data_IF_040933823897
#
_entry.id   IF_040933823897
#
_cell.length_a   1.000
_cell.length_b   1.000
_cell.length_c   1.000
_cell.angle_alpha   90.00
_cell.angle_beta   90.00
_cell.angle_gamma   90.00
#
_symmetry.space_group_name_H-M   'P 1'
#
loop_
_entity.id
_entity.type
_entity.pdbx_description
1 polymer ?
#
# COMPACT_ATOMS: atom_id res chain seq x y z
N UNK A 1 -20.69 -1.40 2.33
CA UNK A 1 -20.93 -3.23 2.93
C UNK A 1 -21.69 -3.85 1.41
N UNK A 2 -21.10 -4.27 1.34
CA UNK A 2 -21.11 -5.68 0.12
C UNK A 2 -22.22 -7.03 0.58
N UNK A 3 -23.37 -7.23 1.05
CA UNK A 3 -23.70 -8.52 1.44
C UNK A 3 -23.43 -9.89 0.34
N UNK A 4 -22.31 -10.85 0.82
CA UNK A 4 -22.10 -11.58 0.21
C UNK A 4 -23.24 -13.12 0.61
N UNK A 5 -24.19 -13.24 -0.34
CA UNK A 5 -24.86 -14.05 0.01
C UNK A 5 -24.12 -15.56 -0.39
N UNK A 6 -23.72 -16.70 0.69
CA UNK A 6 -23.80 -17.57 0.42
C UNK A 6 -24.38 -18.67 -0.09
N UNK A 7 -23.40 -19.75 -0.98
CA UNK A 7 -23.88 -20.02 -2.25
C UNK A 7 -24.50 -21.77 -1.39
N UNK A 8 -25.65 -21.64 -0.71
CA UNK A 8 -26.52 -22.69 -0.98
C UNK A 8 -26.64 -23.84 -2.07
N UNK A 9 -25.54 -24.74 -1.47
CA UNK A 9 -25.48 -26.59 -2.45
C UNK A 9 -26.74 -26.76 -2.07
N UNK A 10 -27.74 -27.56 -2.67
CA UNK A 10 -29.01 -28.18 -2.79
C UNK A 10 -28.36 -29.44 -2.31
N UNK A 11 -27.69 -29.83 -2.12
CA UNK A 11 -27.60 -31.33 -1.42
C UNK A 11 -26.78 -31.21 -0.60
N UNK A 12 -27.44 -31.35 0.88
CA UNK A 12 -27.15 -31.78 2.05
C UNK A 12 -26.69 -33.41 1.80
N UNK A 13 -25.24 -33.61 1.73
CA UNK A 13 -24.49 -35.15 2.23
C UNK A 13 -25.83 -36.33 2.71
N UNK A 14 -26.48 -35.95 3.52
CA UNK A 14 -27.45 -36.59 4.57
C UNK A 14 -28.71 -37.15 3.57
N UNK A 15 -28.43 -38.23 2.99
CA UNK A 15 -30.42 -38.47 2.81
C UNK A 15 -30.51 -39.69 3.29
N UNK A 16 -31.51 -39.49 4.01
CA UNK A 16 -32.61 -40.65 4.56
C UNK A 16 -32.90 -41.80 3.74
N UNK A 17 -33.06 -42.92 4.61
CA UNK A 17 -33.33 -44.10 3.83
C UNK A 17 -35.14 -43.54 3.42
N UNK A 18 -35.50 -43.85 2.29
CA UNK A 18 -36.92 -44.50 1.95
C UNK A 18 -38.05 -44.47 2.47
N UNK A 19 -38.94 -43.86 2.85
CA UNK A 19 -40.14 -44.27 4.17
C UNK A 19 -39.44 -44.00 5.54
N UNK A 20 -38.50 -43.35 5.77
CA UNK A 20 -37.84 -42.77 7.32
C UNK A 20 -38.78 -42.38 7.97
N UNK A 21 -39.79 -41.24 7.33
CA UNK A 21 -40.82 -40.59 8.14
C UNK A 21 -42.20 -41.28 8.20
N UNK A 22 -42.59 -42.18 7.08
CA UNK A 22 -43.92 -43.09 6.83
C UNK A 22 -44.45 -43.01 8.52
N UNK A 23 -44.04 -43.49 9.38
CA UNK A 23 -44.53 -44.23 10.44
C UNK A 23 -43.92 -43.72 12.00
N UNK A 24 -42.87 -42.38 11.26
CA UNK A 24 -42.04 -41.31 12.59
C UNK A 24 -43.15 -41.36 13.77
N UNK A 25 -44.24 -40.80 13.32
CA UNK A 25 -45.76 -40.26 14.36
C UNK A 25 -45.88 -41.20 15.33
N UNK A 26 -45.97 -42.04 14.63
CA UNK A 26 -46.78 -43.15 15.21
C UNK A 26 -46.09 -44.25 16.28
N UNK A 27 -44.18 -44.43 16.11
CA UNK A 27 -43.46 -44.27 16.60
C UNK A 27 -43.42 -43.86 17.73
N UNK A 28 -43.11 -42.37 17.45
CA UNK A 28 -42.85 -41.65 18.53
C UNK A 28 -44.30 -41.74 19.31
N UNK A 29 -45.94 -42.10 18.94
CA UNK A 29 -46.43 -41.50 20.35
C UNK A 29 -46.88 -42.98 20.77
N UNK A 30 -46.32 -44.00 20.24
CA UNK A 30 -46.06 -45.65 20.81
C UNK A 30 -45.53 -45.62 21.63
N UNK A 31 -44.05 -44.68 21.57
CA UNK A 31 -43.21 -44.73 22.61
C UNK A 31 -43.68 -44.65 23.75
N UNK A 32 -43.82 -42.76 23.63
CA UNK A 32 -44.22 -42.33 24.95
C UNK A 32 -45.40 -42.14 25.42
N UNK A 33 -46.57 -43.25 24.76
CA UNK A 33 -47.81 -43.66 25.36
C UNK A 33 -47.31 -45.20 25.96
N UNK A 34 -46.69 -45.85 25.83
CA UNK A 34 -45.93 -47.12 26.11
C UNK A 34 -44.88 -46.50 27.61
N UNK A 35 -44.13 -45.79 27.61
CA UNK A 35 -43.02 -45.83 28.28
C UNK A 35 -43.84 -44.71 29.22
N UNK A 36 -45.01 -44.05 29.45
CA UNK A 36 -45.81 -43.78 30.47
C UNK A 36 -46.70 -44.80 31.36
N UNK A 37 -47.20 -46.06 30.51
CA UNK A 37 -46.92 -47.37 30.90
C UNK A 37 -46.41 -48.65 32.17
N UNK A 38 -45.11 -48.03 31.22
CA UNK A 38 -43.99 -48.37 31.65
C UNK A 38 -43.29 -47.68 32.94
N UNK A 39 -43.72 -46.34 33.05
CA UNK A 39 -43.50 -45.93 34.25
C UNK A 39 -43.74 -46.70 35.57
N UNK A 40 -45.01 -47.18 35.74
CA UNK A 40 -45.83 -47.53 36.60
C UNK A 40 -45.34 -48.96 37.15
N UNK A 41 -44.66 -49.25 35.61
CA UNK A 41 -43.50 -51.33 35.96
C UNK A 41 -42.22 -50.69 36.27
N UNK A 42 -41.21 -49.60 36.13
CA UNK A 42 -40.47 -49.20 36.53
C UNK A 42 -40.68 -48.27 37.68
N UNK A 43 -40.77 -49.35 39.06
CA UNK A 43 -40.23 -48.97 40.46
C UNK A 43 -39.35 -47.59 40.36
N UNK A 44 -39.63 -46.38 39.52
CA UNK A 44 -39.10 -45.37 40.59
C UNK A 44 -38.73 -44.98 41.71
N UNK A 45 -37.13 -45.33 42.38
CA UNK A 45 -36.77 -45.66 43.67
C UNK A 45 -37.42 -43.96 44.38
N UNK A 46 -38.22 -44.22 45.15
CA UNK A 46 -38.63 -42.84 46.06
C UNK A 46 -37.82 -42.55 46.45
N UNK A 47 -36.24 -42.90 46.78
CA UNK A 47 -35.31 -41.89 47.34
C UNK A 47 -34.88 -41.91 45.57
N UNK A 48 -34.28 -40.16 45.51
CA UNK A 48 -33.35 -39.67 45.06
C UNK A 48 -32.09 -40.05 44.85
N UNK A 49 -31.79 -40.60 43.30
CA UNK A 49 -30.43 -41.38 43.57
C UNK A 49 -29.27 -40.73 44.30
N UNK A 50 -29.15 -39.46 44.44
CA UNK A 50 -28.21 -38.82 44.77
C UNK A 50 -28.51 -38.27 46.50
N UNK A 51 -27.61 -38.79 47.06
CA UNK A 51 -27.54 -38.49 48.83
C UNK A 51 -26.27 -37.80 48.89
N UNK A 52 -26.25 -36.36 49.03
CA UNK A 52 -25.32 -35.60 49.61
C UNK A 52 -24.20 -36.32 50.52
N UNK A 53 -22.99 -36.51 51.03
CA UNK A 53 -22.89 -36.68 52.28
C UNK A 53 -23.10 -35.66 53.36
N UNK A 54 -23.19 -36.11 54.75
CA UNK A 54 -23.17 -35.62 55.60
C UNK A 54 -22.81 -33.88 56.07
N UNK A 55 -22.85 -33.24 56.78
CA UNK A 55 -22.18 -31.84 57.00
C UNK A 55 -21.63 -31.75 55.36
N UNK A 56 -22.40 -32.00 53.87
CA UNK A 56 -21.07 -30.95 52.78
C UNK A 56 -20.96 -30.02 52.66
N UNK A 57 -22.58 -29.41 53.11
CA UNK A 57 -22.69 -27.63 53.24
C UNK A 57 -21.80 -27.10 54.79
N UNK A 58 -21.49 -27.45 55.29
CA UNK A 58 -20.93 -27.24 56.86
C UNK A 58 -19.92 -26.53 56.61
N UNK A 59 -19.04 -26.99 55.70
CA UNK A 59 -17.48 -26.75 55.62
C UNK A 59 -17.19 -26.29 54.03
N UNK A 60 -18.20 -26.18 52.87
CA UNK A 60 -18.11 -25.39 51.57
C UNK A 60 -17.37 -24.48 51.62
N UNK A 61 -18.14 -23.97 52.75
CA UNK A 61 -17.15 -22.16 52.83
C UNK A 61 -16.04 -22.30 53.17
N UNK A 62 -15.62 -23.17 54.12
CA UNK A 62 -14.26 -23.08 54.41
C UNK A 62 -13.02 -23.33 53.20
N UNK A 63 -13.52 -24.39 52.58
CA UNK A 63 -12.64 -25.73 51.35
C UNK A 63 -13.40 -23.99 50.47
N UNK A 64 -14.10 -23.28 49.88
CA UNK A 64 -13.66 -22.30 49.24
C UNK A 64 -12.52 -21.03 49.23
N UNK A 65 -12.77 -20.37 50.48
CA UNK A 65 -12.20 -19.54 51.13
C UNK A 65 -10.42 -20.24 51.07
N UNK A 66 -10.29 -20.89 51.54
CA UNK A 66 -9.28 -22.02 51.25
C UNK A 66 -8.10 -21.49 49.69
N UNK A 67 -8.76 -22.36 48.70
CA UNK A 67 -8.80 -22.21 47.51
C UNK A 67 -8.37 -20.95 46.70
N UNK A 68 -9.49 -20.08 47.15
CA UNK A 68 -9.05 -18.58 46.68
C UNK A 68 -7.79 -17.72 47.55
N UNK A 69 -7.96 -17.97 48.66
CA UNK A 69 -6.68 -17.34 49.51
C UNK A 69 -5.18 -17.67 48.47
N UNK A 70 -4.87 -18.97 48.48
CA UNK A 70 -3.55 -19.35 48.00
C UNK A 70 -3.12 -19.37 46.73
N UNK A 71 -4.31 -18.61 45.52
CA UNK A 71 -3.63 -19.07 44.35
C UNK A 71 -3.34 -17.55 43.98
N UNK A 72 -1.95 -17.45 44.67
CA UNK A 72 -1.30 -16.08 43.87
C UNK A 72 -1.11 -16.06 42.43
N UNK A 73 -1.53 -15.30 41.49
CA UNK A 73 -1.75 -15.02 39.77
C UNK A 73 -0.20 -15.27 39.85
N UNK A 74 0.14 -16.72 38.87
CA UNK A 74 1.99 -16.49 38.54
C UNK A 74 2.00 -15.39 37.87
N UNK A 75 2.47 -14.01 38.08
CA UNK A 75 2.31 -12.67 37.12
C UNK A 75 4.21 -13.26 36.74
N UNK A 76 4.24 -13.71 35.20
CA UNK A 76 5.17 -13.87 34.64
C UNK A 76 5.74 -12.44 34.25
N UNK A 77 7.02 -12.14 34.13
CA UNK A 77 7.62 -10.66 34.30
C UNK A 77 8.45 -11.02 32.93
N UNK A 78 7.32 -10.65 31.63
CA UNK A 78 7.83 -10.65 30.31
C UNK A 78 9.06 -9.25 30.08
N UNK A 79 10.20 -9.71 29.81
CA UNK A 79 11.40 -8.47 29.91
C UNK A 79 11.83 -8.47 28.03
N UNK A 80 10.32 -7.84 27.47
CA UNK A 80 10.54 -7.85 26.34
C UNK A 80 11.44 -6.59 25.32
N UNK A 81 12.07 -5.75 26.45
CA UNK A 81 12.86 -4.79 26.12
C UNK A 81 14.43 -5.38 24.67
N UNK A 82 14.55 -6.60 25.07
CA UNK A 82 15.94 -7.62 24.07
C UNK A 82 15.21 -7.37 22.82
N UNK A 83 13.63 -8.12 22.18
CA UNK A 83 12.72 -8.36 21.49
C UNK A 83 12.27 -7.49 20.90
N UNK A 84 12.55 -5.99 21.36
CA UNK A 84 11.91 -3.91 20.90
C UNK A 84 13.30 -3.90 19.97
N UNK A 85 15.04 -4.28 20.67
CA UNK A 85 15.83 -4.36 20.02
C UNK A 85 15.68 -4.88 18.64
N UNK A 86 15.65 -5.86 18.45
CA UNK A 86 15.96 -6.69 17.13
C UNK A 86 14.35 -6.08 16.37
N UNK A 87 13.32 -5.98 16.61
CA UNK A 87 12.48 -5.80 15.95
C UNK A 87 12.81 -4.10 15.53
N UNK A 88 13.57 -3.57 16.02
CA UNK A 88 13.84 -2.05 15.59
C UNK A 88 14.70 -2.24 14.86
N UNK A 89 15.85 -2.93 14.66
CA UNK A 89 16.36 -3.35 13.74
C UNK A 89 15.93 -3.67 12.38
N UNK A 90 15.12 -4.84 12.54
CA UNK A 90 14.12 -5.13 10.84
C UNK A 90 13.73 -3.94 10.53
N UNK A 91 12.84 -3.18 11.25
CA UNK A 91 12.20 -2.16 10.77
C UNK A 91 13.41 -1.44 10.48
N UNK A 92 14.47 -0.57 10.99
CA UNK A 92 15.34 0.02 10.04
C UNK A 92 15.48 -0.35 8.69
N UNK A 93 15.98 -1.92 8.68
CA UNK A 93 15.71 -2.34 7.29
C UNK A 93 14.82 -1.93 6.17
N UNK A 94 13.67 -2.12 6.53
CA UNK A 94 12.52 -1.98 5.99
C UNK A 94 12.70 -0.62 5.60
N UNK A 95 12.77 -0.08 6.59
CA UNK A 95 12.79 2.27 6.20
C UNK A 95 14.27 2.46 5.13
N UNK A 96 14.96 1.43 5.51
CA UNK A 96 16.19 1.76 4.33
C UNK A 96 15.84 1.35 3.15
N UNK A 97 15.26 0.22 2.89
CA UNK A 97 14.78 -0.36 1.61
C UNK A 97 13.89 0.70 1.04
N UNK A 98 13.04 0.53 1.84
CA UNK A 98 11.94 2.30 1.41
C UNK A 98 12.68 3.15 0.84
N UNK A 99 13.43 3.48 1.91
CA UNK A 99 13.67 5.10 1.32
C UNK A 99 14.80 4.95 -0.34
N UNK A 100 15.64 3.63 -0.15
CA UNK A 100 16.20 2.90 -1.21
C UNK A 100 15.56 3.57 -2.41
N UNK A 101 14.33 2.69 -2.51
CA UNK A 101 13.38 2.54 -3.41
C UNK A 101 12.21 3.51 -3.98
N UNK A 102 11.89 4.40 -3.02
CA UNK A 102 10.88 5.53 -3.46
C UNK A 102 11.18 6.41 -3.04
N UNK A 103 12.48 7.02 -2.40
CA UNK A 103 13.16 8.25 -2.70
C UNK A 103 14.01 8.77 -3.17
N UNK A 104 15.04 7.55 -3.14
CA UNK A 104 16.43 7.92 -4.07
C UNK A 104 16.23 7.31 -5.78
N UNK A 105 14.83 7.40 -6.09
CA UNK A 105 14.07 7.40 -7.63
C UNK A 105 13.84 8.79 -8.05
N UNK A 106 14.16 9.67 -6.88
CA UNK A 106 13.97 11.01 -7.35
C UNK A 106 15.19 11.49 -8.06
N UNK A 107 15.32 11.32 -9.62
CA UNK A 107 16.43 11.99 -10.22
C UNK A 107 15.68 14.11 -9.54
N UNK A 108 16.65 14.50 -9.29
CA UNK A 108 16.90 15.77 -9.32
C UNK A 108 16.65 15.76 -10.92
N UNK A 109 15.17 16.36 -11.00
CA UNK A 109 15.44 16.68 -12.68
C UNK A 109 17.05 17.93 -12.45
N UNK A 110 17.70 17.90 -12.73
CA UNK A 110 18.93 18.80 -13.28
C UNK A 110 18.22 20.14 -13.75
N UNK A 111 17.99 21.10 -13.12
CA UNK A 111 17.81 22.61 -14.30
C UNK A 111 18.41 22.84 -14.32
N UNK A 112 18.88 23.80 -15.91
CA UNK A 112 19.91 24.52 -16.47
C UNK A 112 20.08 25.59 -15.67
N UNK A 113 19.67 25.87 -14.37
CA UNK A 113 19.44 27.08 -13.11
C UNK A 113 21.08 26.13 -12.53
N UNK A 114 21.03 24.61 -12.40
CA UNK A 114 21.50 24.51 -11.46
C UNK A 114 23.46 23.96 -12.21
N UNK A 115 23.44 24.18 -14.03
CA UNK A 115 24.55 24.28 -13.94
C UNK A 115 25.44 25.27 -13.58
N UNK A 116 26.39 25.38 -13.50
CA UNK A 116 27.92 26.62 -12.95
C UNK A 116 28.65 26.70 -13.92
N UNK A 117 28.76 27.93 -14.30
CA UNK A 117 29.48 28.58 -15.26
C UNK A 117 30.93 27.58 -15.22
N UNK A 118 31.87 27.26 -14.51
CA UNK A 118 32.87 26.37 -14.70
C UNK A 118 32.83 24.93 -15.42
N UNK A 119 31.34 24.46 -15.43
CA UNK A 119 31.11 23.56 -15.73
C UNK A 119 31.24 23.92 -17.59
N UNK A 120 30.51 24.61 -17.82
CA UNK A 120 30.28 25.31 -19.07
C UNK A 120 31.45 25.76 -19.86
N UNK A 121 32.32 26.33 -19.30
CA UNK A 121 33.63 26.98 -19.62
C UNK A 121 34.54 25.40 -19.78
N UNK A 122 34.31 23.86 -18.99
CA UNK A 122 35.26 23.22 -18.93
C UNK A 122 35.05 22.26 -20.22
N UNK A 123 33.37 22.11 -20.29
CA UNK A 123 33.14 21.39 -21.66
C UNK A 123 33.38 21.97 -22.69
N UNK A 124 33.34 23.11 -23.11
CA UNK A 124 33.97 24.02 -23.89
C UNK A 124 35.33 23.57 -24.30
N UNK A 125 36.31 23.91 -23.54
CA UNK A 125 37.67 23.48 -23.33
C UNK A 125 38.23 22.11 -23.79
N UNK A 126 37.27 21.35 -23.26
CA UNK A 126 37.41 19.60 -23.69
C UNK A 126 36.87 19.53 -24.99
N UNK A 127 36.27 20.13 -25.73
CA UNK A 127 36.56 20.29 -27.39
C UNK A 127 34.81 19.11 -27.61
N UNK A 128 34.19 19.40 -26.23
CA UNK A 128 32.90 18.64 -27.06
C UNK A 128 31.93 19.03 -27.84
N UNK A 129 31.86 20.82 -28.23
CA UNK A 129 31.64 21.02 -29.32
C UNK A 129 32.40 20.92 -30.56
N UNK A 130 31.70 20.31 -31.07
CA UNK A 130 32.11 20.01 -32.71
C UNK A 130 31.60 21.54 -33.79
N UNK A 131 31.64 22.07 -33.57
CA UNK A 131 31.45 23.32 -34.52
C UNK A 131 32.65 23.81 -35.00
N UNK A 132 32.42 24.48 -36.24
CA UNK A 132 33.79 24.26 -36.95
C UNK A 132 33.55 26.39 -36.57
N UNK A 133 34.21 27.39 -36.49
CA UNK A 133 34.47 28.71 -36.55
C UNK A 133 33.69 29.08 -37.44
N UNK A 134 33.30 28.23 -38.50
CA UNK A 134 32.81 28.68 -39.68
C UNK A 134 30.95 28.83 -39.28
N UNK A 135 30.92 27.47 -38.47
CA UNK A 135 29.36 27.29 -37.93
C UNK A 135 29.14 27.89 -36.65
N UNK A 136 29.95 27.79 -35.76
CA UNK A 136 29.70 28.92 -34.82
C UNK A 136 29.51 30.97 -35.13
N UNK A 137 30.28 31.03 -36.59
CA UNK A 137 30.22 32.13 -36.81
C UNK A 137 28.67 32.46 -37.56
N UNK A 138 28.53 31.15 -38.21
CA UNK A 138 26.95 31.13 -38.69
C UNK A 138 26.18 31.32 -37.84
N UNK A 139 25.89 30.36 -36.82
CA UNK A 139 25.33 30.58 -35.60
C UNK A 139 24.81 31.94 -34.98
N UNK A 140 26.37 32.21 -34.68
CA UNK A 140 26.16 34.18 -34.09
C UNK A 140 25.96 34.88 -35.32
N UNK A 141 26.05 34.66 -36.57
CA UNK A 141 25.59 35.87 -37.51
C UNK A 141 24.60 36.00 -38.25
N UNK A 142 23.83 34.40 -38.17
CA UNK A 142 22.34 33.79 -38.58
C UNK A 142 21.64 34.41 -37.09
N UNK A 143 21.94 34.02 -36.27
CA UNK A 143 21.35 33.95 -34.40
C UNK A 143 21.99 34.49 -33.42
N UNK A 144 22.92 35.51 -33.57
CA UNK A 144 23.51 36.19 -32.73
C UNK A 144 24.74 37.63 -32.90
N UNK A 145 24.55 37.99 -33.92
CA UNK A 145 24.54 39.60 -34.17
C UNK A 145 22.99 39.59 -33.91
N UNK A 146 22.54 40.58 -32.39
CA UNK A 146 20.98 41.04 -32.17
C UNK A 146 21.32 42.13 -33.11
N UNK A 147 20.87 41.82 -34.40
CA UNK A 147 20.66 43.11 -35.45
C UNK A 147 19.16 43.90 -34.89
N UNK A 148 19.48 44.69 -34.67
CA UNK A 148 17.95 45.50 -33.95
C UNK A 148 17.95 46.44 -34.81
N UNK A 149 16.29 46.53 -34.98
CA UNK A 149 15.61 47.61 -36.32
C UNK A 149 16.46 48.54 -36.14
N UNK A 150 16.61 49.23 -34.56
CA UNK A 150 17.17 50.42 -34.08
C UNK A 150 19.01 50.52 -34.78
N UNK A 151 19.65 49.57 -35.27
CA UNK A 151 20.48 49.03 -36.19
C UNK A 151 20.34 49.45 -37.26
N UNK A 152 19.75 49.47 -37.75
CA UNK A 152 19.40 49.47 -39.11
C UNK A 152 18.81 51.08 -39.15
N UNK A 153 18.12 51.62 -38.61
CA UNK A 153 17.80 52.73 -38.30
C UNK A 153 18.59 53.61 -38.12
N UNK A 154 19.46 53.41 -37.46
CA UNK A 154 20.79 54.63 -37.40
C UNK A 154 22.03 54.47 -38.77
N UNK A 155 21.80 53.66 -39.93
CA UNK A 155 22.70 53.62 -40.80
C UNK A 155 22.41 54.69 -41.97
N UNK A 156 23.37 54.84 -42.40
CA UNK A 156 23.16 56.71 -43.26
C UNK A 156 22.76 55.75 -44.18
N UNK A 157 21.65 56.55 -44.98
CA UNK A 157 21.24 56.19 -46.18
C UNK A 157 21.90 55.83 -47.54
N UNK A 158 23.54 56.96 -47.34
CA UNK A 158 24.42 56.88 -48.61
C UNK A 158 24.85 55.44 -47.84
N UNK A 159 25.11 55.18 -46.98
CA UNK A 159 26.08 53.72 -46.66
C UNK A 159 25.21 52.25 -47.61
N UNK A 160 24.28 52.56 -46.99
CA UNK A 160 23.03 51.50 -47.34
C UNK A 160 23.22 51.62 -49.35
N UNK A 161 23.08 52.98 -49.99
CA UNK A 161 23.38 53.20 -51.35
C UNK A 161 24.31 52.30 -51.88
N UNK A 162 25.48 52.77 -51.14
CA UNK A 162 26.73 52.50 -51.56
C UNK A 162 26.68 50.95 -51.55
N UNK A 163 26.60 50.64 -50.67
CA UNK A 163 26.68 48.59 -50.40
C UNK A 163 25.42 48.03 -51.50
N UNK A 164 24.66 48.69 -51.79
CA UNK A 164 23.66 47.92 -52.47
C UNK A 164 24.08 48.29 -54.27
N UNK A 165 24.77 49.15 -54.22
CA UNK A 165 25.17 49.31 -55.74
C UNK A 165 26.48 48.75 -56.36
N UNK A 166 27.83 48.38 -55.09
CA UNK A 166 28.14 47.03 -55.31
C UNK A 166 28.02 45.83 -55.18
N UNK A 167 27.19 45.16 -54.13
CA UNK A 167 26.43 43.95 -54.21
C UNK A 167 25.35 43.75 -55.18
N UNK A 168 24.93 44.01 -55.96
CA UNK A 168 23.77 44.39 -56.39
C UNK A 168 24.08 43.92 -57.97
N UNK A 169 23.93 42.78 -58.33
CA UNK A 169 24.40 42.42 -60.12
C UNK A 169 23.49 42.80 -61.08
N UNK A 170 22.14 43.61 -60.36
CA UNK A 170 21.94 43.86 -61.36
C UNK A 170 20.79 45.23 -60.74
N UNK A 171 21.34 46.59 -61.04
CA UNK A 171 20.80 47.73 -60.45
C UNK A 171 19.10 48.23 -60.92
N UNK A 172 18.91 47.69 -61.29
CA UNK A 172 16.91 47.38 -62.23
C UNK A 172 15.93 47.83 -61.34
N UNK A 173 16.52 46.85 -60.49
CA UNK A 173 16.19 46.19 -58.96
C UNK A 173 15.59 47.64 -57.60
N UNK A 174 16.58 48.35 -57.52
CA UNK A 174 16.81 49.64 -57.11
C UNK A 174 15.98 50.94 -57.52
N UNK A 175 15.26 50.57 -58.50
CA UNK A 175 13.77 51.70 -58.85
C UNK A 175 12.76 51.80 -58.99
N UNK A 176 12.35 50.61 -58.98
CA UNK A 176 10.87 50.28 -58.57
C UNK A 176 10.08 50.05 -57.30
#
# INVERSE_FOLDING_TARGET
MKEEKIPYHGASGFKVPSGYFDNLEDHLCDKVFNEEKQLDKIAVPTKAGFKVPEAYFDHLEDVLVEKIAHKQPRLIKINFRKTFYYAAAVAAIFVGLYTTVFTLGNEQSASWDDVELSAIEQYIDDGYIDLSDTEFSNMIIEDGYIVEESDFATMSSEAVFEYLDENVEDPSFILE
#
